data_IF_342551339213
#
_entry.id   IF_342551339213
#
_cell.length_a   1.000
_cell.length_b   1.000
_cell.length_c   1.000
_cell.angle_alpha   90.00
_cell.angle_beta   90.00
_cell.angle_gamma   90.00
#
_symmetry.space_group_name_H-M   'P 1'
#
loop_
_entity.id
_entity.type
_entity.pdbx_description
1 polymer ?
#
# COMPACT_ATOMS: atom_id res chain seq x y z
N UNK A 1 6.03 -6.88 22.78
CA UNK A 1 6.51 -7.74 21.62
C UNK A 1 8.35 -6.58 21.86
N UNK A 2 9.31 -7.63 22.18
CA UNK A 2 10.41 -7.06 22.03
C UNK A 2 10.98 -7.04 20.46
N UNK A 3 11.79 -6.02 20.33
CA UNK A 3 11.74 -5.08 19.21
C UNK A 3 13.17 -6.42 18.79
N UNK A 4 13.32 -7.08 17.73
CA UNK A 4 13.83 -7.65 16.90
C UNK A 4 15.30 -6.90 16.61
N UNK A 5 16.64 -7.63 16.50
CA UNK A 5 17.60 -6.84 16.49
C UNK A 5 17.35 -6.22 14.85
N UNK A 6 18.07 -5.05 14.99
CA UNK A 6 18.15 -4.30 13.32
C UNK A 6 18.94 -4.89 12.31
N UNK A 7 18.37 -6.03 11.39
CA UNK A 7 19.05 -6.93 10.41
C UNK A 7 18.91 -5.97 8.72
N UNK A 8 20.08 -6.02 7.85
CA UNK A 8 20.15 -5.17 6.56
C UNK A 8 18.71 -6.48 5.99
N UNK A 9 18.40 -7.52 6.37
CA UNK A 9 17.09 -7.87 5.50
C UNK A 9 16.73 -9.06 6.94
N UNK A 10 15.54 -9.36 6.47
CA UNK A 10 14.89 -10.62 7.69
C UNK A 10 14.22 -12.23 6.30
N UNK A 11 14.12 -13.13 6.67
CA UNK A 11 13.53 -13.81 5.16
C UNK A 11 11.89 -13.70 5.91
N UNK A 12 11.39 -13.80 4.37
CA UNK A 12 10.24 -13.71 4.39
C UNK A 12 9.38 -14.93 5.07
N UNK A 13 7.83 -14.81 5.58
CA UNK A 13 7.34 -15.98 5.99
C UNK A 13 6.66 -16.56 4.58
N UNK A 14 6.56 -18.20 5.00
CA UNK A 14 5.93 -19.10 4.12
C UNK A 14 4.96 -18.43 2.99
N UNK A 15 3.75 -18.01 3.56
CA UNK A 15 2.62 -17.31 3.00
C UNK A 15 3.44 -15.50 2.48
N UNK A 16 4.18 -15.22 2.77
CA UNK A 16 4.94 -13.97 1.82
C UNK A 16 5.63 -14.54 0.66
N UNK A 17 6.34 -15.81 0.68
CA UNK A 17 7.47 -16.31 -0.36
C UNK A 17 6.29 -16.41 -1.32
N UNK A 18 4.92 -17.34 -0.88
CA UNK A 18 3.99 -17.88 -2.01
C UNK A 18 3.37 -16.62 -2.48
N UNK A 19 3.06 -15.74 -2.07
CA UNK A 19 2.13 -14.76 -2.54
C UNK A 19 3.78 -13.52 -3.76
N UNK A 20 4.65 -13.70 -3.13
CA UNK A 20 5.74 -13.17 -3.88
C UNK A 20 6.34 -13.66 -5.56
N UNK A 21 5.77 -15.12 -5.05
CA UNK A 21 6.31 -15.89 -6.31
C UNK A 21 4.69 -15.69 -7.13
N UNK A 22 3.42 -15.92 -6.63
CA UNK A 22 1.93 -15.60 -7.22
C UNK A 22 1.99 -14.02 -8.03
N UNK A 23 2.85 -13.52 -7.72
CA UNK A 23 2.64 -11.80 -8.24
C UNK A 23 4.07 -11.78 -9.54
N UNK A 24 5.49 -12.89 -8.91
CA UNK A 24 6.10 -13.01 -10.00
C UNK A 24 5.84 -13.46 -11.18
N UNK A 25 4.84 -14.48 -11.53
CA UNK A 25 4.64 -15.36 -12.73
C UNK A 25 3.89 -14.11 -13.19
N UNK A 26 2.38 -13.23 -12.98
CA UNK A 26 2.14 -12.32 -13.04
C UNK A 26 2.68 -11.17 -12.76
N UNK A 27 3.47 -10.36 -13.09
CA UNK A 27 3.72 -8.87 -12.88
C UNK A 27 2.37 -8.27 -12.68
N UNK A 28 1.71 -7.90 -13.82
CA UNK A 28 0.78 -6.94 -13.75
C UNK A 28 -0.81 -7.35 -13.61
N UNK A 29 -0.34 -8.04 -12.57
CA UNK A 29 -1.89 -8.70 -12.09
C UNK A 29 -2.33 -7.80 -10.67
N UNK A 30 -3.54 -7.92 -10.67
CA UNK A 30 -4.24 -6.90 -9.23
C UNK A 30 -4.89 -8.04 -8.57
N UNK A 31 -4.73 -9.49 -8.72
CA UNK A 31 -5.43 -10.06 -8.00
C UNK A 31 -5.60 -9.68 -6.58
N UNK A 32 -3.89 -10.09 -6.06
CA UNK A 32 -3.99 -9.78 -4.79
C UNK A 32 -3.69 -8.51 -4.23
N UNK A 33 -4.36 -7.29 -4.81
CA UNK A 33 -4.55 -6.15 -4.18
C UNK A 33 -5.97 -5.98 -3.60
N UNK A 34 -5.86 -5.38 -2.48
CA UNK A 34 -7.48 -5.29 -1.40
C UNK A 34 -7.73 -3.62 -1.08
N UNK A 35 -7.99 -3.26 -2.59
CA UNK A 35 -8.68 -1.77 -2.82
C UNK A 35 -9.75 -1.67 -1.61
N UNK A 36 -9.70 -0.10 -0.76
CA UNK A 36 -10.95 0.06 -0.28
C UNK A 36 -11.37 1.52 -0.50
N UNK A 37 -12.83 2.11 -0.63
CA UNK A 37 -12.96 3.08 -1.09
C UNK A 37 -14.28 3.51 -0.18
N UNK A 38 -13.87 4.78 0.76
CA UNK A 38 -14.64 5.34 1.48
C UNK A 38 -15.19 7.02 0.81
N UNK A 39 -16.40 6.83 0.73
CA UNK A 39 -17.17 8.44 0.62
C UNK A 39 -16.94 9.12 1.39
N UNK A 40 -16.45 10.25 2.05
CA UNK A 40 -16.24 11.00 3.08
C UNK A 40 -16.72 12.63 3.01
N UNK A 41 -17.93 12.60 3.88
CA UNK A 41 -18.79 14.00 4.24
C UNK A 41 -18.47 14.78 4.98
N UNK A 42 -19.28 16.49 5.21
CA UNK A 42 -18.77 17.57 6.15
C UNK A 42 -17.32 17.62 5.43
N UNK A 43 -16.48 18.46 6.49
CA UNK A 43 -15.35 19.54 6.29
C UNK A 43 -14.09 18.62 6.27
N UNK A 44 -13.81 18.21 5.04
CA UNK A 44 -12.76 17.16 5.00
C UNK A 44 -10.99 18.05 5.33
N UNK A 45 -10.29 17.54 6.49
CA UNK A 45 -9.53 18.29 6.68
C UNK A 45 -8.12 17.32 6.17
N UNK A 46 -7.46 17.83 4.98
CA UNK A 46 -6.18 16.88 4.15
C UNK A 46 -4.96 16.59 4.79
N UNK A 47 -4.72 17.61 5.88
CA UNK A 47 -3.54 18.01 6.56
C UNK A 47 -3.93 16.46 7.02
N UNK A 48 -4.46 16.31 8.42
CA UNK A 48 -5.61 15.26 9.14
C UNK A 48 -4.79 14.02 8.40
N UNK A 49 -5.68 13.98 7.29
CA UNK A 49 -5.55 12.44 6.58
C UNK A 49 -4.13 12.51 6.29
N UNK A 50 -3.17 13.54 5.75
CA UNK A 50 -1.40 13.24 5.53
C UNK A 50 -0.87 12.72 6.82
N UNK A 51 -1.18 13.72 8.14
CA UNK A 51 -0.51 13.61 8.98
C UNK A 51 -0.76 11.77 9.69
N UNK A 52 -2.06 11.26 9.10
CA UNK A 52 -2.50 10.11 9.58
C UNK A 52 -1.84 9.00 9.32
N UNK A 53 -1.52 9.22 7.79
CA UNK A 53 -1.00 8.07 7.09
C UNK A 53 0.32 8.01 7.28
N UNK A 54 0.80 9.37 7.49
CA UNK A 54 2.33 9.04 7.90
C UNK A 54 2.29 8.75 8.84
N UNK A 55 1.97 9.29 10.34
CA UNK A 55 1.85 8.22 10.93
C UNK A 55 2.24 6.90 12.00
N UNK A 56 1.14 6.50 10.65
CA UNK A 56 0.49 4.99 10.46
C UNK A 56 2.20 3.98 9.84
N UNK A 57 2.30 4.73 8.92
CA UNK A 57 3.61 4.22 8.17
C UNK A 57 4.84 4.57 8.91
N UNK A 58 4.93 5.54 9.75
CA UNK A 58 6.64 5.44 10.89
C UNK A 58 5.98 4.45 11.87
N UNK A 59 4.79 4.52 12.35
CA UNK A 59 4.65 3.23 13.31
C UNK A 59 4.52 1.70 12.79
N UNK A 60 4.33 1.45 11.48
CA UNK A 60 4.23 -0.06 11.36
C UNK A 60 5.14 -0.26 10.11
N UNK A 61 5.91 -1.39 10.35
CA UNK A 61 7.07 -1.55 9.87
C UNK A 61 6.55 -2.11 8.68
N UNK A 62 5.30 -2.89 8.45
CA UNK A 62 5.22 -4.06 7.15
C UNK A 62 4.75 -2.97 5.71
N UNK A 63 4.12 -1.15 6.50
CA UNK A 63 3.84 -0.52 5.49
C UNK A 63 4.94 0.20 4.86
N UNK A 64 6.07 -0.76 5.45
CA UNK A 64 7.51 -0.16 5.05
C UNK A 64 8.41 -0.99 4.44
N UNK A 65 7.96 -2.24 4.31
CA UNK A 65 8.48 -3.15 3.80
C UNK A 65 8.46 -3.38 2.13
N UNK A 66 9.29 -3.95 1.87
CA UNK A 66 9.39 -4.73 0.32
C UNK A 66 10.21 -6.30 -0.04
N UNK A 67 10.16 -6.24 -1.01
CA UNK A 67 10.76 -7.97 -1.61
C UNK A 67 11.71 -8.22 -2.15
N UNK A 68 12.64 -8.63 -1.97
CA UNK A 68 13.84 -9.22 -3.20
C UNK A 68 14.06 -10.25 -3.33
N UNK A 69 14.35 -10.96 -4.28
CA UNK A 69 15.35 -12.39 -4.48
C UNK A 69 16.97 -11.83 -3.96
N UNK A 70 17.68 -12.50 -2.89
CA UNK A 70 19.10 -12.57 -2.77
C UNK A 70 19.51 -13.80 -2.80
N UNK A 71 20.40 -14.53 -3.25
CA UNK A 71 21.01 -15.83 -3.24
C UNK A 71 19.89 -17.22 -3.78
N UNK A 72 18.90 -16.83 -4.39
CA UNK A 72 17.72 -17.83 -4.40
C UNK A 72 16.15 -17.79 -3.40
N UNK A 73 16.59 -17.15 -2.63
CA UNK A 73 15.75 -16.89 -0.88
C UNK A 73 15.09 -15.40 -1.42
N UNK A 74 13.76 -15.82 -1.02
CA UNK A 74 12.72 -14.50 -0.97
C UNK A 74 13.43 -13.60 0.51
N UNK A 75 13.36 -12.23 0.46
CA UNK A 75 13.68 -11.75 1.59
C UNK A 75 12.87 -10.58 1.43
N UNK A 76 12.93 -9.96 3.04
CA UNK A 76 12.13 -8.42 3.47
C UNK A 76 12.89 -7.75 3.74
N UNK A 77 12.55 -6.58 3.24
CA UNK A 77 13.66 -5.59 3.81
C UNK A 77 12.89 -4.01 4.38
N UNK A 78 13.26 -3.33 4.68
CA UNK A 78 12.77 -1.94 5.70
C UNK A 78 13.16 -0.97 4.74
N UNK A 79 12.23 0.24 4.16
CA UNK A 79 12.53 0.88 3.86
C UNK A 79 12.36 2.30 4.77
N UNK A 80 13.48 2.78 5.63
CA UNK A 80 13.22 3.19 7.13
C UNK A 80 13.08 4.48 6.47
N UNK A 81 13.43 5.67 5.24
CA UNK A 81 12.91 6.66 4.59
C UNK A 81 12.36 7.12 4.20
N UNK A 82 11.32 7.29 4.37
CA UNK A 82 9.66 7.31 3.84
C UNK A 82 9.61 8.30 4.10
N UNK A 83 8.50 9.58 3.14
CA UNK A 83 7.88 10.36 2.93
C UNK A 83 6.53 9.80 2.44
N UNK A 84 5.62 9.82 3.63
CA UNK A 84 4.11 9.86 2.80
C UNK A 84 3.58 11.24 2.24
N UNK A 85 2.95 11.03 1.52
CA UNK A 85 2.14 12.59 0.44
C UNK A 85 0.80 11.82 0.16
N UNK A 86 -0.23 12.63 0.69
CA UNK A 86 -1.42 12.66 0.43
C UNK A 86 -1.45 13.03 -1.53
N UNK A 87 -1.68 11.58 -2.18
CA UNK A 87 -2.07 12.16 -3.57
C UNK A 87 -3.29 12.63 -3.74
N UNK A 88 -3.73 14.01 -3.95
CA UNK A 88 -5.16 14.78 -4.19
C UNK A 88 -5.29 14.53 -5.94
N UNK A 89 -6.57 14.22 -5.88
CA UNK A 89 -6.99 14.07 -7.84
C UNK A 89 -8.60 15.17 -7.86
N UNK A 90 -9.02 15.80 -8.70
CA UNK A 90 -10.06 15.90 -9.07
C UNK A 90 -10.48 15.22 -10.23
N UNK A 91 -11.81 14.16 -10.32
CA UNK A 91 -11.99 13.40 -11.84
C UNK A 91 -13.68 13.35 -11.34
N UNK A 92 -14.25 14.21 -12.90
CA UNK A 92 -15.39 14.21 -12.87
C UNK A 92 -15.82 12.44 -13.78
N UNK A 93 -16.65 11.56 -12.86
CA UNK A 93 -17.02 10.52 -13.67
C UNK A 93 -17.69 9.70 -12.93
N UNK A 94 -18.05 8.03 -13.35
CA UNK A 94 -18.68 7.18 -12.42
C UNK A 94 -17.36 6.48 -11.78
N UNK A 95 -18.01 6.56 -10.07
CA UNK A 95 -17.07 6.24 -9.65
C UNK A 95 -15.99 5.12 -9.73
N UNK A 96 -16.96 3.85 -10.02
CA UNK A 96 -16.64 2.65 -10.82
C UNK A 96 -15.00 2.52 -11.51
N UNK A 97 -15.55 3.23 -12.54
CA UNK A 97 -14.09 3.71 -13.30
C UNK A 97 -13.08 4.19 -12.55
N UNK A 98 -13.41 5.30 -11.93
CA UNK A 98 -12.23 6.05 -10.95
C UNK A 98 -11.35 4.92 -10.14
N UNK A 99 -12.18 4.51 -9.79
CA UNK A 99 -11.56 3.15 -8.54
C UNK A 99 -10.72 1.58 -9.91
N UNK A 100 -11.32 1.70 -10.87
CA UNK A 100 -10.65 0.85 -11.75
C UNK A 100 -9.10 1.32 -11.99
N UNK A 101 -9.22 2.42 -12.21
CA UNK A 101 -7.94 3.26 -13.10
C UNK A 101 -7.17 3.59 -11.51
N UNK A 102 -7.39 3.71 -10.32
CA UNK A 102 -6.69 3.32 -9.10
C UNK A 102 -6.32 2.12 -9.02
N UNK A 103 -6.84 0.87 -8.99
CA UNK A 103 -5.78 -0.22 -8.70
C UNK A 103 -5.51 -0.17 -9.91
N UNK A 104 -3.79 -0.46 -9.47
CA UNK A 104 -3.00 -0.85 -10.17
C UNK A 104 -1.75 -1.92 -9.82
N UNK A 105 -1.26 -2.89 -10.36
CA UNK A 105 -0.03 -3.78 -9.86
C UNK A 105 0.95 -3.09 -8.95
N UNK A 106 1.43 -3.62 -7.92
CA UNK A 106 2.22 -3.75 -6.89
C UNK A 106 3.81 -3.55 -7.59
N UNK A 107 4.90 -2.88 -7.65
CA UNK A 107 6.35 -3.36 -7.49
C UNK A 107 6.81 -4.27 -6.11
N UNK A 108 6.56 -5.20 -6.07
CA UNK A 108 6.79 -5.84 -4.80
C UNK A 108 8.42 -5.76 -4.19
N UNK A 109 9.41 -5.16 -5.35
CA UNK A 109 10.21 -4.30 -4.59
C UNK A 109 10.66 -3.07 -4.62
N UNK A 110 9.54 -2.16 -4.31
CA UNK A 110 9.49 -1.14 -4.03
C UNK A 110 8.78 -0.85 -3.09
N UNK A 111 8.95 -0.53 -2.00
CA UNK A 111 7.62 0.33 -0.78
C UNK A 111 7.25 1.32 -1.59
N UNK A 112 6.56 2.38 -0.68
CA UNK A 112 5.37 1.31 -0.32
C UNK A 112 4.98 0.16 -0.91
N UNK A 113 3.89 -0.98 -0.49
CA UNK A 113 3.22 -1.68 -1.09
C UNK A 113 1.61 -1.33 -0.71
N UNK A 114 1.23 0.12 -0.27
CA UNK A 114 0.43 0.43 -0.21
C UNK A 114 0.17 2.02 -1.02
N UNK A 115 -0.74 2.44 -1.37
CA UNK A 115 -1.15 4.07 -1.74
C UNK A 115 -2.51 4.70 -1.39
N UNK A 116 -2.65 5.71 -1.23
CA UNK A 116 -3.76 6.76 -0.67
C UNK A 116 -3.92 7.31 -1.40
N UNK A 117 -5.27 7.77 -1.86
CA UNK A 117 -5.17 8.98 -3.14
C UNK A 117 -6.94 9.79 -2.53
N UNK A 118 -7.08 10.98 -2.59
CA UNK A 118 -8.45 12.12 -2.16
C UNK A 118 -8.86 12.31 -3.45
N UNK A 119 -9.85 12.00 -3.70
CA UNK A 119 -10.55 11.47 -4.91
C UNK A 119 -12.19 12.91 -4.88
N UNK A 120 -11.82 14.00 -5.51
CA UNK A 120 -13.06 15.06 -5.56
C UNK A 120 -13.44 14.47 -6.90
N UNK A 121 -14.80 14.22 -6.90
CA UNK A 121 -15.32 13.95 -8.10
C UNK A 121 -17.49 14.46 -7.57
N UNK A 122 -17.04 15.55 -8.63
CA UNK A 122 -18.65 16.54 -8.08
C UNK A 122 -18.85 16.90 -6.98
N UNK A 123 -19.52 16.57 -6.45
CA UNK A 123 -20.10 17.19 -4.75
C UNK A 123 -19.78 16.41 -4.10
N UNK A 124 -18.54 15.00 -4.38
CA UNK A 124 -18.21 13.80 -3.52
C UNK A 124 -16.85 14.36 -3.27
N UNK A 125 -16.58 13.33 -2.02
CA UNK A 125 -14.79 13.64 -1.79
C UNK A 125 -14.53 11.76 -1.20
N UNK A 126 -13.59 11.19 -1.87
CA UNK A 126 -13.84 9.96 -1.42
C UNK A 126 -12.35 9.50 -0.86
N UNK A 127 -12.15 8.98 -0.46
CA UNK A 127 -10.47 8.39 -0.11
C UNK A 127 -10.86 6.99 -0.48
N UNK A 128 -10.23 7.17 -1.38
CA UNK A 128 -9.47 5.32 -2.08
C UNK A 128 -7.91 4.80 -1.65
N UNK A 129 -7.97 3.65 -0.89
CA UNK A 129 -7.12 2.87 -0.10
C UNK A 129 -6.54 2.00 -0.95
N UNK A 130 -5.13 1.49 -1.20
CA UNK A 130 -4.77 0.19 -2.11
C UNK A 130 -3.61 -0.37 -1.13
N UNK A 131 -3.65 -1.98 -0.88
CA UNK A 131 -2.56 -2.31 -0.68
C UNK A 131 -2.37 -4.09 -1.09
N UNK A 132 -1.35 -4.15 -0.98
CA UNK A 132 -0.63 -5.89 -1.92
C UNK A 132 -1.17 -6.27 -0.20
N UNK A 133 -1.83 -7.99 -0.45
CA UNK A 133 -2.05 -8.96 0.37
C UNK A 133 -0.54 -9.69 0.63
N UNK A 134 0.21 -8.98 0.62
CA UNK A 134 1.87 -9.71 0.96
C UNK A 134 2.10 -8.64 2.76
N UNK A 135 1.50 -7.71 2.62
CA UNK A 135 1.84 -6.66 4.12
C UNK A 135 0.51 -6.50 4.37
N UNK A 136 -0.62 -7.13 4.39
CA UNK A 136 -1.58 -7.06 4.97
C UNK A 136 -2.52 -8.37 4.58
N UNK A 137 -3.32 -8.38 6.17
CA UNK A 137 -3.76 -10.42 6.02
C UNK A 137 -5.74 -10.19 6.01
N UNK A 138 -5.98 -8.62 6.05
CA UNK A 138 -7.65 -8.16 5.57
C UNK A 138 -8.21 -8.44 6.66
N UNK A 139 -8.05 -8.53 7.76
CA UNK A 139 -8.69 -8.70 8.83
C UNK A 139 -8.61 -7.08 9.98
#
# INVERSE_FOLDING_TARGET
IEKIEEKEYYEASSAQKRMYMLQQFDKDSTAYNMPVAFQLEGKINKNKIEETFRKITERHEGLRTYFETLDGEIIQKLQNDHEFKLVERKENGYIDNIINKFVRPFNLGKAPLFRVELIENKEKTYLLIDMHHIISDGV
#
